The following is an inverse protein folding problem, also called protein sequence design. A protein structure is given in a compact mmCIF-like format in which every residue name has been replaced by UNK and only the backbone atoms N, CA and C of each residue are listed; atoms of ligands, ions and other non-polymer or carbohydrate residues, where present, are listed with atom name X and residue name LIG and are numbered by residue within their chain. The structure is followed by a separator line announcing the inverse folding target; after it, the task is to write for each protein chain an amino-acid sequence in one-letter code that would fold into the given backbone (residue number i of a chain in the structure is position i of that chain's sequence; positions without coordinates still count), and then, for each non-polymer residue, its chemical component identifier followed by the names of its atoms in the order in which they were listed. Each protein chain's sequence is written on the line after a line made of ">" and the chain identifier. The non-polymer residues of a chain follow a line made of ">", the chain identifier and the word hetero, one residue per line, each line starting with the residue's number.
data_IF_518346064696
#
_entry.id   IF_518346064696
#
_cell.length_a   1.000
_cell.length_b   1.000
_cell.length_c   1.000
_cell.angle_alpha   90.00
_cell.angle_beta   90.00
_cell.angle_gamma   90.00
#
_symmetry.space_group_name_H-M   'P 1'
#
loop_
_entity.id
_entity.type
_entity.pdbx_description
1 polymer ?
#
# COMPACT_ATOMS: atom_id res chain seq x y z
N UNK A 1 15.72 -45.09 -35.89
CA UNK A 1 14.68 -43.29 -35.96
C UNK A 1 14.87 -43.58 -34.27
N UNK A 2 15.48 -41.92 -33.97
CA UNK A 2 15.29 -41.31 -32.96
C UNK A 2 13.89 -41.45 -31.87
N UNK A 3 13.35 -42.22 -31.52
CA UNK A 3 11.80 -41.96 -30.38
C UNK A 3 12.49 -40.77 -29.45
N UNK A 4 11.63 -39.61 -30.26
CA UNK A 4 11.25 -38.19 -29.45
C UNK A 4 10.12 -38.72 -28.03
N UNK A 5 10.66 -38.86 -27.48
CA UNK A 5 10.09 -38.99 -25.86
C UNK A 5 8.89 -38.08 -26.03
N UNK A 6 8.05 -38.34 -25.58
CA UNK A 6 6.29 -37.89 -25.32
C UNK A 6 6.79 -36.72 -24.51
N UNK A 7 7.09 -37.26 -23.18
CA UNK A 7 7.27 -35.84 -22.18
C UNK A 7 7.94 -34.97 -22.80
N UNK A 8 9.04 -35.04 -23.97
CA UNK A 8 9.59 -33.44 -24.31
C UNK A 8 8.43 -33.08 -25.44
N UNK A 9 8.02 -33.61 -25.83
CA UNK A 9 6.29 -32.90 -26.52
C UNK A 9 5.53 -32.26 -25.46
N UNK A 10 5.33 -32.82 -24.40
CA UNK A 10 4.42 -31.69 -23.55
C UNK A 10 4.97 -31.18 -22.64
N UNK A 11 6.43 -31.21 -22.68
CA UNK A 11 6.67 -29.98 -22.45
C UNK A 11 6.97 -28.80 -23.19
N UNK A 12 7.37 -29.19 -24.34
CA UNK A 12 7.12 -28.04 -25.30
C UNK A 12 5.84 -27.01 -25.66
N UNK A 13 4.71 -27.92 -25.39
CA UNK A 13 3.59 -28.14 -25.51
C UNK A 13 2.93 -26.99 -24.52
N UNK A 14 3.49 -27.25 -23.40
CA UNK A 14 3.19 -25.93 -21.91
C UNK A 14 3.96 -25.06 -22.47
N UNK A 15 5.58 -25.48 -22.61
CA UNK A 15 5.98 -23.60 -22.20
C UNK A 15 5.08 -22.86 -23.56
N UNK A 16 5.07 -23.05 -24.42
CA UNK A 16 4.09 -22.58 -25.80
C UNK A 16 3.14 -22.06 -25.23
N UNK A 17 2.13 -22.68 -24.09
CA UNK A 17 0.89 -22.32 -23.52
C UNK A 17 0.96 -21.33 -22.20
N UNK A 18 2.17 -21.84 -21.51
CA UNK A 18 1.77 -20.94 -20.76
C UNK A 18 3.63 -19.96 -20.69
N UNK A 19 3.24 -19.33 -21.81
CA UNK A 19 4.29 -17.87 -21.91
C UNK A 19 4.16 -17.43 -20.40
N UNK A 20 5.33 -17.17 -19.65
CA UNK A 20 5.50 -16.93 -18.06
C UNK A 20 4.84 -16.08 -17.64
N UNK A 21 3.63 -15.66 -17.59
CA UNK A 21 3.20 -14.91 -16.83
C UNK A 21 4.02 -14.10 -16.02
N UNK A 22 4.12 -13.12 -16.34
CA UNK A 22 5.00 -11.36 -15.65
C UNK A 22 4.37 -11.76 -14.52
N UNK A 23 4.55 -12.97 -13.52
CA UNK A 23 4.19 -12.74 -12.26
C UNK A 23 5.00 -11.52 -11.12
N UNK A 24 4.22 -10.15 -11.72
CA UNK A 24 4.74 -8.52 -10.69
C UNK A 24 4.22 -9.61 -9.66
N UNK A 25 5.59 -9.96 -8.78
CA UNK A 25 5.69 -10.41 -7.59
C UNK A 25 4.61 -8.91 -6.78
N UNK A 26 3.65 -9.04 -6.57
CA UNK A 26 3.01 -7.75 -6.22
C UNK A 26 4.00 -6.95 -5.39
N UNK A 27 4.69 -5.56 -6.03
CA UNK A 27 5.36 -4.80 -4.95
C UNK A 27 4.48 -4.32 -4.37
N UNK A 28 4.59 -5.13 -3.24
CA UNK A 28 3.66 -4.72 -1.64
C UNK A 28 3.73 -3.10 -1.75
N UNK A 29 3.11 -2.40 -1.93
CA UNK A 29 2.91 -0.69 -1.88
C UNK A 29 3.19 -0.80 -0.82
N UNK A 30 4.03 -0.38 -0.19
CA UNK A 30 4.55 -0.25 1.36
C UNK A 30 3.62 0.91 1.93
N UNK A 31 3.21 1.51 0.86
CA UNK A 31 1.92 2.36 1.48
C UNK A 31 0.80 2.49 0.23
N UNK A 32 -0.56 2.43 1.45
CA UNK A 32 -1.53 1.92 0.83
C UNK A 32 -2.54 2.92 0.59
N UNK A 33 -3.16 3.52 -0.12
CA UNK A 33 -4.55 4.56 0.40
C UNK A 33 -5.57 4.17 1.39
N UNK A 34 -6.08 4.60 2.41
CA UNK A 34 -6.79 3.97 3.29
C UNK A 34 -8.51 3.73 3.00
N UNK A 35 -8.78 2.71 2.49
CA UNK A 35 -10.13 2.76 1.93
C UNK A 35 -10.86 2.90 2.86
N UNK A 36 -11.67 4.11 3.35
CA UNK A 36 -12.95 4.13 4.27
C UNK A 36 -14.01 3.08 3.78
N UNK A 37 -14.47 2.24 5.07
CA UNK A 37 -15.67 1.22 4.97
C UNK A 37 -17.21 2.73 5.44
N UNK A 38 -18.40 2.00 5.24
CA UNK A 38 -19.25 2.52 6.30
C UNK A 38 -19.35 2.63 7.62
N UNK A 39 -19.15 4.39 8.21
CA UNK A 39 -19.08 4.38 9.22
C UNK A 39 -17.26 4.79 9.90
N UNK A 40 -16.92 4.86 9.08
CA UNK A 40 -15.33 5.14 9.01
C UNK A 40 -15.08 6.76 9.26
N UNK A 41 -14.13 7.42 9.86
CA UNK A 41 -13.77 8.51 9.76
C UNK A 41 -13.40 8.92 8.19
N UNK A 42 -13.28 9.91 7.69
CA UNK A 42 -13.34 10.54 6.23
C UNK A 42 -11.59 11.13 6.58
N UNK A 43 -11.57 11.07 5.63
CA UNK A 43 -9.58 11.20 5.14
C UNK A 43 -9.41 12.51 5.68
N UNK A 44 -10.07 13.76 5.52
CA UNK A 44 -9.72 14.63 6.43
C UNK A 44 -9.93 14.82 7.47
N UNK A 45 -10.52 14.20 8.21
CA UNK A 45 -10.77 13.81 9.80
C UNK A 45 -10.03 12.96 10.57
N UNK A 46 -9.39 12.22 9.49
CA UNK A 46 -8.30 11.32 9.66
C UNK A 46 -6.81 12.31 9.80
N UNK A 47 -6.70 13.03 9.07
CA UNK A 47 -5.62 13.81 8.82
C UNK A 47 -5.61 15.19 9.56
N UNK A 48 -6.69 15.64 10.00
CA UNK A 48 -6.64 17.01 10.40
C UNK A 48 -6.50 16.79 12.18
N UNK A 49 -7.40 15.77 12.55
CA UNK A 49 -7.50 15.45 13.86
C UNK A 49 -6.11 14.66 14.56
N UNK A 50 -5.66 15.36 16.09
CA UNK A 50 -4.64 14.42 16.40
C UNK A 50 -4.60 13.29 16.96
N UNK A 51 -3.98 12.39 17.04
CA UNK A 51 -3.79 11.09 18.10
C UNK A 51 -3.14 11.37 19.04
N UNK A 52 -4.00 11.14 20.01
CA UNK A 52 -2.80 10.68 21.42
C UNK A 52 -2.00 9.70 21.61
N UNK A 53 -0.92 9.56 22.09
CA UNK A 53 -0.08 10.73 22.41
C UNK A 53 0.57 11.98 21.80
N UNK A 54 1.12 11.09 20.29
CA UNK A 54 1.52 11.95 19.44
C UNK A 54 1.79 11.47 17.97
N UNK A 55 0.47 10.88 17.74
CA UNK A 55 0.47 10.29 16.35
C UNK A 55 -0.85 11.26 15.73
N UNK A 56 -0.81 10.98 14.36
CA UNK A 56 -2.36 11.44 13.83
C UNK A 56 -3.35 10.34 14.09
N UNK A 57 -4.40 10.81 14.00
CA UNK A 57 -5.97 10.00 13.85
C UNK A 57 -5.52 8.64 12.73
N UNK A 58 -4.91 9.26 11.52
CA UNK A 58 -4.74 7.98 10.14
C UNK A 58 -3.56 7.60 11.07
N UNK A 59 -2.62 7.66 11.58
CA UNK A 59 -1.86 6.77 11.89
C UNK A 59 -2.56 5.51 13.08
N UNK A 60 -3.38 5.92 14.02
CA UNK A 60 -3.42 4.78 14.92
C UNK A 60 -4.74 4.52 14.14
N UNK A 61 -5.59 4.77 13.57
CA UNK A 61 -6.66 4.09 12.49
C UNK A 61 -6.01 2.94 11.77
N UNK A 62 -4.81 3.02 11.04
CA UNK A 62 -3.85 2.30 9.89
C UNK A 62 -3.68 1.05 10.97
N UNK A 63 -3.10 1.27 12.11
CA UNK A 63 -2.36 0.22 13.10
C UNK A 63 -3.39 -0.44 13.79
N UNK A 64 -4.66 0.07 14.08
CA UNK A 64 -5.73 -0.87 14.41
C UNK A 64 -6.64 -1.44 13.64
N UNK A 65 -6.60 -1.24 12.24
CA UNK A 65 -8.14 -1.42 11.41
C UNK A 65 -7.64 -2.14 10.57
N UNK A 66 -5.66 -1.87 9.92
CA UNK A 66 -5.32 -2.83 9.41
C UNK A 66 -4.17 -3.23 9.18
N UNK A 67 -3.27 -3.49 10.69
CA UNK A 67 -2.52 -4.25 11.02
C UNK A 67 -1.37 -3.25 10.14
N UNK A 68 -1.15 -2.16 9.78
CA UNK A 68 0.23 -1.22 9.20
C UNK A 68 1.05 -1.18 10.69
N UNK A 69 2.04 -0.11 10.04
CA UNK A 69 3.13 0.15 11.32
C UNK A 69 2.63 1.38 11.18
N UNK A 70 1.97 2.10 10.71
CA UNK A 70 1.32 3.89 10.79
C UNK A 70 0.96 4.12 9.61
N UNK A 71 0.54 5.32 9.62
CA UNK A 71 -0.20 5.99 8.56
C UNK A 71 0.25 7.46 8.15
N UNK A 72 0.48 7.84 7.13
CA UNK A 72 0.88 9.32 6.50
C UNK A 72 -0.17 10.42 5.59
N UNK A 73 -0.40 10.98 5.66
CA UNK A 73 -1.49 12.09 5.59
C UNK A 73 -0.98 12.94 3.94
N UNK A 74 -1.21 12.80 3.08
CA UNK A 74 -1.06 13.16 1.97
C UNK A 74 -1.93 14.34 1.88
N UNK A 75 -1.73 15.39 1.10
CA UNK A 75 -2.32 16.86 0.21
C UNK A 75 -2.22 16.62 -0.77
N UNK A 76 -3.67 16.23 -2.07
CA UNK A 76 -3.50 15.99 -3.18
C UNK A 76 -3.45 17.51 -4.24
N UNK A 77 -2.96 17.19 -5.20
CA UNK A 77 -3.08 19.11 -6.04
C UNK A 77 -4.27 19.57 -5.57
N UNK A 78 -5.35 19.14 -5.76
CA UNK A 78 -7.30 19.52 -5.38
C UNK A 78 -7.71 19.85 -4.18
N UNK A 79 -6.21 19.74 -3.26
CA UNK A 79 -7.24 19.97 -2.09
C UNK A 79 -7.55 19.18 -0.55
N UNK A 80 -7.78 18.10 -1.05
CA UNK A 80 -8.00 16.83 -0.86
C UNK A 80 -6.93 16.42 0.26
N UNK A 81 -6.91 16.25 1.71
CA UNK A 81 -6.30 15.01 2.52
C UNK A 81 -6.49 13.68 2.05
N UNK A 82 -5.58 12.85 2.24
CA UNK A 82 -5.63 11.59 1.89
C UNK A 82 -4.62 11.13 3.01
N UNK A 83 -5.55 9.70 3.77
CA UNK A 83 -4.82 8.74 4.17
C UNK A 83 -4.35 7.83 3.74
N UNK A 84 -3.02 7.35 4.08
CA UNK A 84 -2.77 6.33 3.42
C UNK A 84 -2.10 5.45 4.58
N UNK A 85 -1.55 3.89 5.08
CA UNK A 85 -1.24 3.50 5.63
C UNK A 85 0.26 2.86 5.45
N UNK A 86 1.11 2.99 5.95
CA UNK A 86 2.19 2.33 5.36
C UNK A 86 2.77 0.92 6.12
N UNK A 87 3.01 0.32 5.73
CA UNK A 87 2.89 -1.18 6.04
C UNK A 87 4.78 -1.82 6.55
N UNK A 88 5.41 -0.56 5.59
CA UNK A 88 6.96 -1.11 6.02
C UNK A 88 7.82 -0.54 6.66
N UNK A 89 7.51 0.88 6.88
CA UNK A 89 7.99 1.60 8.08
C UNK A 89 7.37 2.00 9.17
N UNK A 90 7.87 2.02 10.33
CA UNK A 90 7.30 2.16 11.71
C UNK A 90 7.16 3.66 12.02
N UNK A 91 6.23 4.31 11.69
CA UNK A 91 5.59 6.11 11.48
C UNK A 91 6.63 6.33 12.77
N UNK A 92 7.32 7.22 12.80
CA UNK A 92 7.89 7.93 13.74
C UNK A 92 6.94 8.76 14.64
N UNK A 93 6.57 9.19 15.79
CA UNK A 93 5.57 10.14 16.01
C UNK A 93 6.05 11.43 15.70
N UNK A 94 6.05 11.76 14.77
CA UNK A 94 6.54 13.52 13.92
C UNK A 94 4.68 13.94 13.43
N UNK A 95 4.34 14.61 13.74
CA UNK A 95 4.02 15.91 12.83
C UNK A 95 4.74 15.96 11.80
N UNK A 96 5.22 15.26 10.77
CA UNK A 96 5.42 15.94 9.27
C UNK A 96 4.18 16.27 8.65
N UNK A 97 3.67 17.29 9.02
CA UNK A 97 3.44 18.96 8.65
C UNK A 97 5.17 18.73 8.10
N UNK A 98 5.17 18.49 6.61
CA UNK A 98 5.99 18.94 5.76
C UNK A 98 5.34 20.09 4.89
N UNK A 99 5.43 20.84 5.65
CA UNK A 99 4.62 22.18 5.27
C UNK A 99 5.72 23.56 6.48
N UNK A 100 7.01 22.80 6.59
CA UNK A 100 7.60 24.14 6.46
C UNK A 100 8.98 24.23 5.65
N UNK A 101 8.43 25.11 4.34
CA UNK A 101 9.27 25.42 3.63
C UNK A 101 10.13 25.12 2.53
N UNK A 102 10.38 25.49 1.42
CA UNK A 102 10.90 25.52 0.07
C UNK A 102 10.00 24.87 -1.32
N UNK A 103 9.02 25.47 -1.82
CA UNK A 103 9.15 27.02 -2.54
C UNK A 103 7.85 27.59 -2.34
#
# INVERSE_FOLDING_TARGET
>A
MKSVSILALLFVLFFVLFETPKIKAQVQECVREYDAGFGDFDDFTLCRIPGYPFSSLCSLTCQRTRDAKGGICKRDKTTDYQCFCDYCNPTTPYFTTKSLILD
#
